data_IF_074244115113
#
_entry.id   IF_074244115113
#
_cell.length_a   1.000
_cell.length_b   1.000
_cell.length_c   1.000
_cell.angle_alpha   90.00
_cell.angle_beta   90.00
_cell.angle_gamma   90.00
#
_symmetry.space_group_name_H-M   'P 1'
#
loop_
_entity.id
_entity.type
_entity.pdbx_description
1 polymer ?
#
# COMPACT_ATOMS: atom_id res chain seq x y z
N UNK A 1 41.73 -23.79 13.44
CA UNK A 1 41.00 -23.45 14.63
C UNK A 1 39.64 -23.11 15.11
N UNK A 2 38.74 -23.54 13.99
CA UNK A 2 37.22 -23.53 14.16
C UNK A 2 36.24 -24.90 14.05
N UNK A 3 36.78 -25.80 14.08
CA UNK A 3 36.27 -27.12 13.99
C UNK A 3 36.35 -27.90 15.29
N UNK A 4 36.57 -27.78 15.93
CA UNK A 4 36.53 -27.92 17.65
C UNK A 4 35.13 -28.34 17.82
N UNK A 5 35.12 -29.35 18.37
CA UNK A 5 33.74 -30.37 19.06
C UNK A 5 32.83 -28.97 19.63
N UNK A 6 33.80 -28.94 20.96
CA UNK A 6 33.25 -26.87 21.35
C UNK A 6 33.13 -26.01 20.94
N UNK A 7 33.82 -25.66 19.48
CA UNK A 7 33.28 -24.66 18.87
C UNK A 7 31.94 -25.19 18.45
N UNK A 8 31.94 -26.20 18.03
CA UNK A 8 30.64 -26.57 17.13
C UNK A 8 29.56 -26.45 18.28
N UNK A 9 29.30 -27.16 19.72
CA UNK A 9 28.55 -27.09 20.55
C UNK A 9 27.84 -25.82 21.04
N UNK A 10 28.90 -24.60 20.92
CA UNK A 10 28.75 -23.65 21.29
C UNK A 10 27.70 -22.95 20.14
N UNK A 11 27.99 -22.75 19.05
CA UNK A 11 28.05 -22.75 17.71
C UNK A 11 25.71 -22.91 17.83
N UNK A 12 25.58 -24.20 18.31
CA UNK A 12 24.37 -25.18 18.32
C UNK A 12 23.40 -24.34 19.37
N UNK A 13 24.31 -24.15 20.97
CA UNK A 13 23.43 -23.25 21.40
C UNK A 13 23.27 -22.04 21.44
N UNK A 14 24.27 -21.28 20.88
CA UNK A 14 24.00 -20.04 20.24
C UNK A 14 22.70 -20.00 18.94
N UNK A 15 22.73 -20.88 18.01
CA UNK A 15 21.34 -21.06 17.32
C UNK A 15 20.36 -20.86 18.12
N UNK A 16 20.25 -21.72 18.77
CA UNK A 16 19.24 -22.11 19.48
C UNK A 16 18.83 -20.98 20.42
N UNK A 17 19.42 -19.98 21.60
CA UNK A 17 19.03 -18.98 21.55
C UNK A 17 18.70 -17.88 20.92
N UNK A 18 19.07 -17.35 19.86
CA UNK A 18 18.56 -16.53 18.70
C UNK A 18 17.26 -17.12 18.39
N UNK A 19 16.90 -18.47 18.07
CA UNK A 19 15.24 -18.57 17.75
C UNK A 19 14.47 -18.11 18.85
N UNK A 20 15.47 -18.66 20.26
CA UNK A 20 14.27 -18.04 20.83
C UNK A 20 13.99 -16.45 21.39
N UNK A 21 14.96 -15.28 20.98
CA UNK A 21 15.09 -14.11 20.78
C UNK A 21 13.85 -13.76 20.18
N UNK A 22 12.81 -12.85 20.66
CA UNK A 22 12.05 -12.51 20.09
C UNK A 22 12.18 -11.44 19.18
N UNK A 23 12.48 -11.58 18.05
CA UNK A 23 12.84 -10.23 17.24
C UNK A 23 11.26 -9.74 16.56
N UNK A 24 11.61 -8.39 17.19
CA UNK A 24 9.82 -7.66 16.83
C UNK A 24 10.38 -7.18 15.68
N UNK A 25 11.34 -7.99 14.79
CA UNK A 25 11.30 -6.90 13.35
C UNK A 25 11.65 -8.08 12.27
N UNK A 26 10.41 -8.68 11.78
CA UNK A 26 10.69 -9.81 10.83
C UNK A 26 9.19 -9.16 10.10
N UNK A 27 8.38 -8.30 10.81
CA UNK A 27 7.35 -7.10 9.73
C UNK A 27 7.58 -5.84 9.78
N UNK A 28 7.95 -5.57 8.52
CA UNK A 28 7.95 -3.83 7.72
C UNK A 28 8.35 -3.49 6.91
N UNK A 29 9.99 -4.31 6.72
CA UNK A 29 10.57 -4.28 5.45
C UNK A 29 10.21 -4.83 4.28
N UNK A 30 10.28 -5.00 3.27
CA UNK A 30 10.06 -6.07 2.06
C UNK A 30 11.87 -6.22 1.99
N UNK A 31 11.91 -7.63 1.61
CA UNK A 31 13.24 -7.76 1.42
C UNK A 31 14.02 -7.07 0.88
N UNK A 32 15.46 -6.82 0.99
CA UNK A 32 16.13 -5.71 0.47
C UNK A 32 15.98 -6.27 -1.33
N UNK A 33 15.90 -7.32 -1.75
CA UNK A 33 15.33 -7.90 -2.96
C UNK A 33 14.03 -7.23 -3.85
N UNK A 34 13.25 -7.14 -3.13
CA UNK A 34 11.76 -7.01 -3.41
C UNK A 34 11.88 -5.64 -3.33
N UNK A 35 12.13 -4.69 -2.60
CA UNK A 35 12.84 -3.43 -2.71
C UNK A 35 13.18 -2.39 -3.78
N UNK A 36 14.15 -3.69 -3.74
CA UNK A 36 15.42 -2.99 -5.07
C UNK A 36 14.24 -3.69 -6.23
N UNK A 37 13.83 -4.24 -5.98
CA UNK A 37 13.02 -5.13 -7.69
C UNK A 37 12.23 -3.94 -8.03
N UNK A 38 11.12 -3.34 -7.12
CA UNK A 38 10.34 -2.35 -7.29
C UNK A 38 11.16 -0.89 -8.05
N UNK A 39 12.47 -0.72 -7.03
CA UNK A 39 12.79 0.05 -7.45
C UNK A 39 13.31 0.11 -9.41
N UNK A 40 13.89 -0.77 -9.15
CA UNK A 40 14.39 -1.29 -11.02
C UNK A 40 12.82 -0.66 -11.34
N UNK A 41 11.93 -1.55 -11.10
CA UNK A 41 10.54 -1.33 -12.12
C UNK A 41 10.08 0.04 -11.92
N UNK A 42 10.21 1.24 -11.02
CA UNK A 42 9.86 2.52 -11.14
C UNK A 42 10.99 3.71 -12.30
N UNK A 43 12.48 2.66 -12.66
CA UNK A 43 12.97 3.76 -13.11
C UNK A 43 13.06 2.96 -14.97
N UNK A 44 12.63 1.30 -14.80
CA UNK A 44 12.17 1.29 -16.29
C UNK A 44 10.76 1.91 -17.12
N UNK A 45 10.03 2.24 -16.16
CA UNK A 45 8.55 2.91 -16.40
C UNK A 45 8.89 4.34 -16.55
N UNK A 46 9.37 4.93 -16.12
CA UNK A 46 10.53 6.22 -15.89
C UNK A 46 10.95 6.75 -17.17
N UNK A 47 11.93 5.85 -17.99
CA UNK A 47 12.36 5.68 -18.97
C UNK A 47 11.29 5.52 -19.87
N UNK A 48 10.28 4.69 -20.08
CA UNK A 48 9.28 4.59 -21.55
C UNK A 48 8.10 5.77 -21.47
N UNK A 49 7.97 6.43 -19.98
CA UNK A 49 7.30 7.90 -20.24
C UNK A 49 8.76 8.76 -21.06
N UNK A 50 9.78 8.32 -21.05
CA UNK A 50 10.56 9.53 -21.36
C UNK A 50 10.77 9.46 -22.44
N UNK A 51 10.31 8.33 -23.39
CA UNK A 51 10.80 7.80 -24.40
C UNK A 51 9.68 7.99 -25.20
N UNK A 52 8.61 8.82 -24.85
CA UNK A 52 7.30 9.10 -25.55
C UNK A 52 6.52 8.09 -25.78
N UNK A 53 6.59 7.05 -25.47
CA UNK A 53 5.74 5.70 -25.89
C UNK A 53 4.09 5.25 -25.03
N UNK A 54 4.23 6.52 -23.42
CA UNK A 54 2.95 5.99 -23.15
C UNK A 54 2.37 6.98 -22.99
N UNK A 55 1.29 7.38 -22.94
CA UNK A 55 0.23 9.17 -22.58
C UNK A 55 -0.08 8.94 -21.37
N UNK A 56 -0.06 7.73 -20.46
CA UNK A 56 -0.19 8.13 -18.78
C UNK A 56 0.19 9.25 -18.27
N UNK A 57 -0.89 9.67 -17.71
CA UNK A 57 -0.43 10.97 -16.61
C UNK A 57 0.58 10.59 -15.08
N UNK A 58 1.51 11.21 -14.85
CA UNK A 58 1.94 10.68 -13.92
C UNK A 58 1.28 10.13 -12.38
N UNK A 59 0.07 10.22 -12.12
CA UNK A 59 -0.69 10.41 -11.29
C UNK A 59 -1.73 8.55 -11.95
N UNK A 60 -1.91 8.63 -13.06
CA UNK A 60 -2.36 6.62 -13.64
C UNK A 60 -0.99 6.17 -13.41
N UNK A 61 0.13 6.57 -13.43
CA UNK A 61 0.99 5.57 -13.35
C UNK A 61 0.97 5.34 -11.56
N UNK A 62 1.15 5.71 -10.84
CA UNK A 62 1.29 5.99 -9.27
C UNK A 62 0.23 4.93 -9.07
N UNK A 63 -1.12 5.46 -9.25
CA UNK A 63 -2.09 4.40 -9.21
C UNK A 63 -1.86 2.86 -9.47
N UNK A 64 -1.45 2.88 -10.96
CA UNK A 64 -1.73 1.16 -11.20
C UNK A 64 0.00 0.89 -10.63
N UNK A 65 1.13 1.24 -9.73
CA UNK A 65 1.98 0.39 -9.11
C UNK A 65 1.65 0.16 -7.82
N UNK A 66 0.82 1.44 -7.32
CA UNK A 66 0.49 1.84 -6.01
C UNK A 66 -1.02 1.33 -5.54
N UNK A 67 -1.88 1.30 -6.75
CA UNK A 67 -3.40 0.99 -6.25
C UNK A 67 -4.09 2.38 -5.60
N UNK A 68 -5.37 2.77 -6.36
CA UNK A 68 -6.09 3.68 -5.68
C UNK A 68 -6.40 3.50 -4.16
N UNK A 69 -5.86 2.29 -3.23
CA UNK A 69 -5.95 2.37 -2.09
C UNK A 69 -4.97 2.80 -0.96
N UNK A 70 -3.60 3.58 -1.90
CA UNK A 70 -2.75 4.17 -0.99
C UNK A 70 -2.93 5.47 -0.99
N UNK A 71 -3.03 5.77 0.73
CA UNK A 71 -2.87 7.10 0.57
C UNK A 71 -1.35 7.53 1.05
N UNK A 72 -0.58 7.35 0.00
CA UNK A 72 0.20 7.38 0.37
C UNK A 72 1.42 8.14 -0.89
N UNK A 73 0.72 8.72 -1.60
CA UNK A 73 1.39 9.68 -2.62
C UNK A 73 0.89 11.22 -2.86
N UNK A 74 -0.77 11.44 -2.30
CA UNK A 74 -1.13 12.13 -3.08
C UNK A 74 -1.08 13.43 -1.28
N UNK A 75 0.09 13.98 -1.85
CA UNK A 75 0.54 14.79 -1.15
C UNK A 75 2.01 15.22 -0.65
N UNK A 76 2.90 14.44 -0.67
CA UNK A 76 4.08 14.76 -0.69
C UNK A 76 4.86 15.66 -1.42
N UNK A 77 4.63 16.72 -1.41
CA UNK A 77 4.67 18.04 -0.52
C UNK A 77 5.62 19.26 -2.02
N UNK A 78 4.57 18.78 -3.26
CA UNK A 78 4.49 19.61 -4.39
C UNK A 78 3.35 20.13 -4.76
N UNK A 79 3.04 20.97 -4.03
CA UNK A 79 1.40 21.85 -4.64
C UNK A 79 0.87 22.51 -3.16
N UNK A 80 0.06 23.08 -3.96
CA UNK A 80 -0.75 24.28 -2.46
C UNK A 80 -1.38 22.91 -1.69
N UNK A 81 -1.15 22.81 -0.70
CA UNK A 81 -1.69 22.54 0.28
C UNK A 81 -3.00 22.47 -0.07
N UNK A 82 -3.73 21.36 -0.52
CA UNK A 82 -5.40 21.33 -0.49
C UNK A 82 -5.71 21.48 0.96
N UNK A 83 -6.48 21.84 0.98
CA UNK A 83 -7.60 22.03 2.51
C UNK A 83 -8.56 21.12 2.97
N UNK A 84 -7.68 19.78 3.37
CA UNK A 84 -8.18 18.74 4.05
C UNK A 84 -9.41 18.30 4.62
N UNK A 85 -9.56 19.53 5.57
CA UNK A 85 -10.81 19.78 6.44
C UNK A 85 -12.22 19.73 4.91
N UNK A 86 -12.12 20.63 4.36
CA UNK A 86 -12.95 20.77 3.07
C UNK A 86 -13.68 19.40 1.93
N UNK A 87 -12.09 18.90 1.90
CA UNK A 87 -12.63 17.54 1.20
C UNK A 87 -13.05 16.65 1.48
N UNK A 88 -12.66 16.55 2.72
CA UNK A 88 -13.17 15.52 3.69
C UNK A 88 -14.98 15.34 3.45
N UNK A 89 -15.29 16.69 4.17
CA UNK A 89 -16.11 16.52 4.56
C UNK A 89 -17.64 16.51 3.57
N UNK A 90 -16.63 16.88 1.93
CA UNK A 90 -17.61 17.05 1.08
C UNK A 90 -17.99 15.76 0.48
N UNK A 91 -16.67 14.25 0.36
CA UNK A 91 -17.25 12.91 0.54
C UNK A 91 -17.59 12.52 1.25
N UNK A 92 -17.76 13.09 2.77
CA UNK A 92 -18.94 12.45 3.46
C UNK A 92 -20.18 13.14 3.40
N UNK A 93 -20.97 14.05 3.00
CA UNK A 93 -21.80 14.40 2.53
C UNK A 93 -22.25 13.92 1.34
N UNK A 94 -21.73 13.79 0.65
CA UNK A 94 -21.67 12.96 -0.70
C UNK A 94 -22.35 11.11 -0.75
N UNK A 95 -21.24 10.98 0.06
CA UNK A 95 -21.29 9.31 0.81
C UNK A 95 -23.24 9.12 1.36
N UNK A 96 -23.42 9.79 2.36
CA UNK A 96 -24.56 9.87 2.88
C UNK A 96 -25.08 9.92 2.40
N UNK A 97 -25.86 11.17 1.25
CA UNK A 97 -26.45 11.20 0.21
C UNK A 97 -27.14 9.87 -0.63
N UNK A 98 -26.01 9.60 -0.93
CA UNK A 98 -26.15 8.28 -1.50
C UNK A 98 -26.51 6.86 -1.03
N UNK A 99 -26.02 7.20 0.24
CA UNK A 99 -26.83 5.60 1.41
C UNK A 99 -28.13 6.24 1.16
N UNK A 100 -28.67 7.30 1.41
CA UNK A 100 -30.38 7.67 1.87
C UNK A 100 -31.02 7.75 0.23
N UNK A 101 -30.26 7.60 -0.99
CA UNK A 101 -31.08 7.53 -1.90
C UNK A 101 -31.03 5.57 -2.23
N UNK A 102 -30.03 5.21 -1.89
CA UNK A 102 -29.81 3.74 -2.14
C UNK A 102 -31.09 2.76 -0.79
N UNK A 103 -31.34 3.33 0.05
CA UNK A 103 -32.30 3.19 0.94
C UNK A 103 -33.89 2.89 0.83
N UNK A 104 -34.01 4.20 -0.21
CA UNK A 104 -35.27 5.06 -0.84
C UNK A 104 -35.71 3.77 -2.16
N UNK A 105 -34.26 3.71 -2.34
CA UNK A 105 -34.77 2.84 -3.70
C UNK A 105 -34.82 1.40 -3.55
N UNK A 106 -34.40 0.63 -2.24
CA UNK A 106 -34.75 -0.39 -1.77
C UNK A 106 -35.62 -0.11 -1.06
N UNK A 107 -36.34 0.38 -0.20
CA UNK A 107 -37.55 0.30 0.05
C UNK A 107 -38.85 0.60 -1.24
N UNK A 108 -38.58 1.07 -1.86
CA UNK A 108 -39.56 0.96 -3.17
C UNK A 108 -39.48 -0.34 -3.89
N UNK A 109 -38.36 -0.64 -3.99
CA UNK A 109 -38.35 -2.01 -4.56
C UNK A 109 -39.07 -3.09 -4.05
N UNK A 110 -38.93 -3.24 -2.37
CA UNK A 110 -39.52 -3.71 -1.16
C UNK A 110 -41.05 -3.91 -1.41
N UNK A 111 -41.51 -2.53 -1.53
CA UNK A 111 -42.94 -2.99 -1.85
C UNK A 111 -43.25 -2.89 -2.95
N UNK A 112 -42.75 -2.85 -3.99
CA UNK A 112 -43.00 -3.34 -5.43
C UNK A 112 -43.37 -5.18 -5.08
N UNK A 113 -42.39 -5.13 -4.44
CA UNK A 113 -42.30 -6.98 -4.70
C UNK A 113 -43.46 -7.41 -3.58
N UNK A 114 -43.88 -6.89 -2.82
CA UNK A 114 -45.19 -6.77 -1.73
C UNK A 114 -46.64 -6.97 -1.90
N UNK A 115 -46.46 -6.43 -3.89
CA UNK A 115 -47.55 -6.38 -4.22
C UNK A 115 -47.91 -7.70 -5.39
#
# INVERSE_FOLDING_TARGET
>A
MWSDLEHKKRCQVNKINWSKVKCNHIMGLKSFVVARAEINSMKDLKALYTSGESSMTIDEIIDAILHKKSGYLKGLGHGPKLDTTRATHRRATELEDSLKKLKEEAATIQHNLQK
#
